data_IF_689776343410
#
_entry.id   IF_689776343410
#
_cell.length_a   1.000
_cell.length_b   1.000
_cell.length_c   1.000
_cell.angle_alpha   90.00
_cell.angle_beta   90.00
_cell.angle_gamma   90.00
#
_symmetry.space_group_name_H-M   'P 1'
#
loop_
_entity.id
_entity.type
_entity.pdbx_description
1 polymer ?
#
# COMPACT_ATOMS: atom_id res chain seq x y z
N UNK A 1 25.11 52.20 -10.40
CA UNK A 1 23.71 52.04 -10.09
C UNK A 1 23.77 50.87 -10.76
N UNK A 2 23.59 50.68 -12.39
CA UNK A 2 23.21 49.41 -13.13
C UNK A 2 23.95 48.44 -12.34
N UNK A 3 25.24 48.27 -11.83
CA UNK A 3 25.90 46.72 -12.00
C UNK A 3 25.55 46.15 -9.95
N UNK A 4 24.66 47.01 -9.34
CA UNK A 4 24.86 46.91 -8.23
C UNK A 4 23.58 46.19 -8.11
N UNK A 5 22.45 46.66 -8.84
CA UNK A 5 20.75 45.85 -8.94
C UNK A 5 21.35 44.71 -9.44
N UNK A 6 22.17 44.37 -10.47
CA UNK A 6 22.19 43.09 -10.92
C UNK A 6 22.86 42.11 -10.11
N UNK A 7 23.53 42.67 -8.81
CA UNK A 7 24.38 41.75 -7.74
C UNK A 7 22.81 41.47 -6.75
N UNK A 8 22.21 42.24 -6.20
CA UNK A 8 20.98 42.44 -5.68
C UNK A 8 20.05 41.21 -6.33
N UNK A 9 19.94 41.52 -7.52
CA UNK A 9 18.57 40.21 -8.03
C UNK A 9 19.39 38.97 -8.46
N UNK A 10 20.45 38.74 -8.49
CA UNK A 10 20.97 37.55 -8.21
C UNK A 10 21.24 36.85 -7.06
N UNK A 11 21.12 37.42 -6.04
CA UNK A 11 20.98 36.97 -4.80
C UNK A 11 19.91 36.64 -4.35
N UNK A 12 19.21 37.18 -4.75
CA UNK A 12 17.20 37.26 -4.32
C UNK A 12 16.82 36.26 -5.34
N UNK A 13 17.30 35.76 -6.50
CA UNK A 13 16.93 34.63 -7.14
C UNK A 13 17.90 33.40 -6.51
N UNK A 14 19.24 33.28 -6.02
CA UNK A 14 19.69 32.31 -5.48
C UNK A 14 18.82 32.38 -4.29
N UNK A 15 18.38 33.24 -3.45
CA UNK A 15 17.78 32.77 -1.80
C UNK A 15 16.15 31.92 -1.93
N UNK A 16 15.46 32.58 -3.39
CA UNK A 16 14.41 32.17 -3.61
C UNK A 16 14.50 30.62 -4.45
N UNK A 17 15.43 30.46 -4.76
CA UNK A 17 15.82 28.86 -5.21
C UNK A 17 16.50 27.61 -4.22
N UNK A 18 16.89 28.35 -3.17
CA UNK A 18 17.58 27.43 -2.01
C UNK A 18 15.91 27.69 -1.07
N UNK A 19 15.21 28.15 -1.27
CA UNK A 19 14.09 27.95 -0.36
C UNK A 19 13.18 27.13 -1.10
N UNK A 20 13.07 27.22 -2.08
CA UNK A 20 12.20 26.18 -3.20
C UNK A 20 13.15 24.44 -3.25
N UNK A 21 13.69 24.35 -2.90
CA UNK A 21 14.64 23.26 -3.00
C UNK A 21 14.42 23.04 -1.01
N UNK A 22 14.61 23.68 -0.83
CA UNK A 22 14.11 23.62 1.27
C UNK A 22 13.20 22.99 1.27
N UNK A 23 12.19 23.93 0.74
CA UNK A 23 10.77 23.47 1.14
C UNK A 23 10.76 21.80 -0.03
N UNK A 24 10.98 21.80 -1.13
CA UNK A 24 11.02 20.31 -1.55
C UNK A 24 11.93 19.61 -0.89
N UNK A 25 13.17 19.64 -0.03
CA UNK A 25 13.42 18.82 0.98
C UNK A 25 12.91 18.42 2.14
N UNK A 26 12.20 19.71 2.76
CA UNK A 26 11.03 19.46 3.79
C UNK A 26 9.73 18.78 3.74
N UNK A 27 9.67 18.77 2.28
CA UNK A 27 8.75 17.74 2.14
C UNK A 27 8.47 16.37 2.15
N UNK A 28 9.97 15.77 2.60
CA UNK A 28 10.19 14.31 2.42
C UNK A 28 10.41 13.93 4.14
N UNK A 29 9.80 15.31 4.92
CA UNK A 29 9.82 14.68 6.50
C UNK A 29 8.43 14.84 6.82
N UNK A 30 8.37 12.96 7.10
CA UNK A 30 7.07 12.72 8.35
C UNK A 30 5.93 11.60 7.83
N UNK A 31 7.08 11.32 6.17
CA UNK A 31 5.87 9.24 6.69
C UNK A 31 6.72 8.82 8.16
N UNK A 32 6.29 8.59 8.76
CA UNK A 32 5.68 8.10 9.95
C UNK A 32 6.67 6.16 9.40
N UNK A 33 7.56 6.12 10.29
CA UNK A 33 8.47 5.00 9.34
C UNK A 33 7.47 3.79 9.43
N UNK A 34 6.86 3.48 8.42
CA UNK A 34 5.85 2.61 8.03
C UNK A 34 6.85 1.44 8.09
N UNK A 35 6.31 0.73 9.52
CA UNK A 35 7.55 -0.81 9.52
C UNK A 35 6.61 -1.66 8.00
N UNK A 36 7.52 -1.71 7.12
CA UNK A 36 7.55 -2.45 5.90
C UNK A 36 8.48 -3.64 6.58
N UNK A 37 7.19 -5.11 6.08
CA UNK A 37 7.96 -6.26 6.23
C UNK A 37 7.59 -7.28 4.98
N UNK A 38 8.49 -8.11 4.90
CA UNK A 38 8.73 -8.87 4.05
C UNK A 38 8.25 -10.36 4.14
N UNK A 39 7.87 -10.68 5.49
CA UNK A 39 7.86 -11.90 6.41
C UNK A 39 6.44 -12.33 6.20
N UNK A 40 6.14 -13.28 5.22
CA UNK A 40 5.02 -14.12 4.68
C UNK A 40 4.20 -14.71 5.85
N UNK A 41 5.01 -15.21 7.24
CA UNK A 41 4.47 -16.19 8.11
C UNK A 41 3.07 -15.60 8.73
N UNK A 42 3.30 -14.27 9.41
CA UNK A 42 2.31 -13.52 10.61
C UNK A 42 1.33 -13.57 9.21
N UNK A 43 1.29 -13.21 7.79
CA UNK A 43 -0.03 -13.11 7.37
C UNK A 43 -0.60 -14.30 6.73
N UNK A 44 0.37 -15.31 6.71
CA UNK A 44 -0.40 -16.76 6.48
C UNK A 44 -1.39 -16.88 7.56
N UNK A 45 -0.80 -16.90 9.11
CA UNK A 45 -1.30 -17.08 10.17
C UNK A 45 -2.66 -16.06 10.43
N UNK A 46 -3.07 -15.26 9.68
CA UNK A 46 -4.19 -14.27 9.90
C UNK A 46 -5.03 -14.64 8.46
N UNK A 47 -4.86 -14.86 7.30
CA UNK A 47 -4.91 -15.12 6.07
C UNK A 47 -4.75 -16.40 5.59
N UNK A 48 -5.01 -17.50 5.93
CA UNK A 48 -4.85 -19.42 5.67
C UNK A 48 -4.94 -19.34 4.33
N UNK A 49 -6.25 -18.45 4.11
CA UNK A 49 -6.33 -19.28 2.17
C UNK A 49 -5.85 -18.44 1.48
N UNK A 50 -5.42 -17.64 1.99
CA UNK A 50 -4.24 -16.82 0.95
C UNK A 50 -3.72 -17.60 -0.10
N UNK A 51 -3.82 -17.67 -1.21
CA UNK A 51 -3.13 -18.20 -2.10
C UNK A 51 -1.42 -18.07 -1.78
N UNK A 52 -1.07 -19.03 -2.15
CA UNK A 52 0.63 -19.52 -2.22
C UNK A 52 1.38 -18.46 -3.21
N UNK A 53 2.16 -17.29 -2.70
CA UNK A 53 2.54 -16.33 -3.00
C UNK A 53 4.33 -16.39 -3.60
N UNK A 54 4.43 -15.39 -4.34
CA UNK A 54 6.18 -15.83 -4.82
C UNK A 54 6.93 -14.60 -3.79
N UNK A 55 5.94 -13.67 -3.35
CA UNK A 55 6.18 -12.41 -2.23
C UNK A 55 5.35 -12.20 -1.53
N UNK A 56 5.06 -11.22 -0.27
CA UNK A 56 4.54 -10.50 0.30
C UNK A 56 5.41 -9.15 0.85
N UNK A 57 5.05 -8.32 0.56
CA UNK A 57 4.90 -6.59 1.04
C UNK A 57 3.62 -6.57 1.72
N UNK A 58 4.09 -5.78 3.32
CA UNK A 58 2.69 -6.28 3.72
C UNK A 58 3.32 -4.79 5.39
N UNK A 59 2.63 -3.30 5.13
CA UNK A 59 2.83 -3.04 6.88
C UNK A 59 0.88 -2.77 7.29
N UNK A 60 1.66 -2.51 9.09
CA UNK A 60 0.76 -2.46 9.40
C UNK A 60 0.54 -0.68 9.96
N UNK A 61 -0.66 0.15 10.03
CA UNK A 61 -0.54 1.23 10.58
C UNK A 61 0.06 1.32 11.88
N UNK A 62 -0.08 0.47 12.63
CA UNK A 62 0.32 0.00 14.27
C UNK A 62 1.76 0.15 14.09
N UNK A 63 2.84 0.32 14.95
CA UNK A 63 4.23 0.10 15.17
C UNK A 63 4.85 -1.18 15.73
N UNK A 64 3.63 -2.10 15.65
CA UNK A 64 4.16 -3.25 16.73
C UNK A 64 3.87 -4.58 16.20
N UNK A 65 3.63 -4.85 14.47
CA UNK A 65 3.07 -6.24 13.76
C UNK A 65 1.80 -6.54 13.51
N UNK A 66 1.58 -7.30 13.25
CA UNK A 66 -0.11 -7.86 13.38
C UNK A 66 -0.46 -8.69 14.84
N UNK A 67 -1.36 -8.04 15.60
CA UNK A 67 -1.61 -8.57 16.78
C UNK A 67 -2.91 -7.83 17.50
N UNK A 68 -3.25 -8.08 18.94
CA UNK A 68 -4.28 -7.35 19.26
C UNK A 68 -4.84 -5.88 19.13
N UNK A 69 -3.62 -4.64 18.56
CA UNK A 69 -4.33 -3.62 18.19
C UNK A 69 -3.84 -3.64 17.20
N UNK A 70 -4.03 -4.41 16.36
CA UNK A 70 -3.98 -3.66 14.68
C UNK A 70 -5.25 -2.92 14.02
N UNK A 71 -5.41 -1.89 13.47
CA UNK A 71 -6.28 -1.15 13.33
C UNK A 71 -6.74 -1.36 11.89
N UNK A 72 -5.29 -1.18 11.05
CA UNK A 72 -5.56 -1.59 10.08
C UNK A 72 -3.84 -2.07 9.15
N UNK A 73 -4.19 -3.37 8.21
CA UNK A 73 -3.32 -3.69 7.71
C UNK A 73 -3.21 -3.68 5.67
N UNK A 74 -1.89 -3.45 5.38
CA UNK A 74 -1.95 -3.19 4.03
C UNK A 74 -1.14 -4.14 3.83
N UNK A 75 -1.58 -5.03 2.66
CA UNK A 75 -0.88 -6.31 1.96
C UNK A 75 -1.02 -6.20 0.19
N UNK A 76 0.42 -5.98 0.15
CA UNK A 76 0.92 -6.72 -1.55
C UNK A 76 0.90 -7.94 -1.66
N UNK A 77 0.20 -8.97 -2.11
CA UNK A 77 0.51 -10.78 -2.45
C UNK A 77 1.08 -10.53 -3.71
N UNK A 78 2.39 -11.16 -4.13
CA UNK A 78 2.89 -11.44 -5.46
C UNK A 78 2.68 -12.61 -5.80
N UNK A 79 2.57 -12.80 -7.32
CA UNK A 79 2.30 -13.91 -8.00
C UNK A 79 3.03 -13.91 -9.37
N UNK A 80 3.18 -15.21 -9.29
CA UNK A 80 4.33 -15.83 -10.28
C UNK A 80 3.05 -15.56 -11.91
N UNK A 81 1.86 -15.77 -11.53
CA UNK A 81 0.81 -16.26 -12.75
C UNK A 81 -0.58 -15.48 -12.38
N UNK A 82 -1.20 -15.21 -13.17
CA UNK A 82 -2.49 -14.46 -12.98
C UNK A 82 -3.77 -15.83 -11.96
N UNK A 83 -3.90 -15.01 -10.61
CA UNK A 83 -4.55 -15.48 -10.06
C UNK A 83 -6.05 -15.38 -9.78
N UNK A 84 -6.75 -14.64 -11.24
CA UNK A 84 -8.47 -14.69 -11.47
C UNK A 84 -9.33 -16.01 -10.62
N UNK A 85 -9.11 -16.63 -11.39
CA UNK A 85 -9.50 -18.23 -11.90
C UNK A 85 -9.53 -18.35 -9.86
N UNK A 86 -8.11 -18.15 -9.27
CA UNK A 86 -8.42 -18.52 -7.81
C UNK A 86 -9.13 -18.23 -6.76
N UNK A 87 -9.75 -16.46 -6.89
CA UNK A 87 -10.36 -16.14 -6.41
C UNK A 87 -11.90 -16.28 -6.36
N UNK A 88 -12.38 -17.72 -6.55
CA UNK A 88 -13.27 -18.42 -6.71
C UNK A 88 -14.43 -17.78 -6.01
N UNK A 89 -15.44 -17.83 -6.32
CA UNK A 89 -16.48 -17.20 -5.32
C UNK A 89 -16.77 -15.41 -4.97
N UNK A 90 -15.20 -15.18 -5.26
CA UNK A 90 -15.08 -13.55 -5.50
C UNK A 90 -15.47 -13.22 -6.98
N UNK A 91 -16.29 -11.78 -7.24
CA UNK A 91 -15.82 -11.22 -8.06
C UNK A 91 -15.57 -9.78 -8.50
N UNK A 92 -14.55 -9.73 -9.73
CA UNK A 92 -13.74 -9.03 -10.42
C UNK A 92 -14.22 -8.30 -11.04
N UNK A 93 -14.39 -6.16 -10.64
CA UNK A 93 -15.15 -5.80 -11.23
C UNK A 93 -13.95 -5.42 -12.78
N UNK A 94 -14.80 -5.16 -13.75
CA UNK A 94 -14.41 -4.79 -14.68
C UNK A 94 -14.08 -3.57 -14.91
N UNK A 95 -13.97 -2.64 -13.83
CA UNK A 95 -13.91 -1.05 -14.30
C UNK A 95 -12.07 -0.57 -13.15
N UNK A 96 -11.82 -0.01 -13.59
CA UNK A 96 -10.65 0.53 -12.76
C UNK A 96 -11.00 0.95 -11.75
N UNK A 97 -10.78 0.64 -10.67
CA UNK A 97 -10.83 1.43 -8.85
C UNK A 97 -9.70 2.61 -9.15
N UNK A 98 -10.32 3.58 -8.23
CA UNK A 98 -9.30 4.38 -7.74
C UNK A 98 -8.95 3.84 -6.52
N UNK A 99 -7.87 3.79 -6.08
CA UNK A 99 -7.46 3.56 -4.44
C UNK A 99 -6.37 4.64 -3.83
N UNK A 100 -6.89 4.57 -2.83
CA UNK A 100 -5.66 5.28 -1.99
C UNK A 100 -4.77 4.75 -1.11
N UNK A 101 -3.44 4.27 -1.30
CA UNK A 101 -2.79 3.72 -0.68
C UNK A 101 -2.28 4.49 0.01
N UNK A 102 -2.14 3.84 1.12
CA UNK A 102 -1.59 4.64 2.04
C UNK A 102 0.38 4.05 2.28
N UNK A 103 0.42 2.90 1.99
CA UNK A 103 1.64 2.65 1.64
C UNK A 103 1.60 1.90 0.11
N UNK A 104 2.53 2.70 -1.04
CA UNK A 104 2.96 2.33 -2.35
C UNK A 104 4.23 1.35 -2.54
N UNK A 105 4.56 0.17 -2.56
CA UNK A 105 6.03 -0.56 -3.14
C UNK A 105 6.26 0.22 -4.32
N UNK A 106 7.68 0.14 -5.04
CA UNK A 106 7.82 0.29 -5.96
C UNK A 106 7.95 -0.14 -7.28
N UNK A 107 7.23 -1.58 -6.70
CA UNK A 107 6.70 -2.70 -7.55
C UNK A 107 5.60 -2.52 -8.18
N UNK A 108 4.44 -1.48 -7.43
CA UNK A 108 2.87 -1.30 -7.86
C UNK A 108 2.47 -0.03 -8.07
N UNK A 109 3.93 0.74 -8.06
CA UNK A 109 3.65 2.13 -8.69
C UNK A 109 2.86 2.39 -10.02
N UNK A 110 1.78 2.73 -9.82
CA UNK A 110 1.42 3.39 -11.42
C UNK A 110 0.47 1.95 -11.89
N UNK A 111 0.21 0.98 -11.15
CA UNK A 111 -0.32 -0.03 -11.43
C UNK A 111 -2.31 -0.08 -11.72
N UNK A 112 -2.75 -0.40 -12.53
CA UNK A 112 -4.16 -0.47 -12.35
C UNK A 112 -5.25 -1.35 -11.50
N UNK A 113 -5.50 -0.82 -10.62
CA UNK A 113 -6.65 -2.23 -9.90
C UNK A 113 -7.75 -2.10 -10.21
N UNK A 114 -8.69 -3.39 -9.68
CA UNK A 114 -9.96 -3.81 -10.42
C UNK A 114 -10.27 -4.22 -8.75
N UNK A 115 -11.38 -3.78 -8.34
CA UNK A 115 -12.12 -3.87 -6.69
C UNK A 115 -12.50 -5.45 -7.20
N UNK A 116 -12.00 -6.23 -5.85
CA UNK A 116 -12.67 -8.01 -6.02
C UNK A 116 -13.76 -7.72 -5.13
N UNK A 117 -14.96 -7.81 -5.66
CA UNK A 117 -16.33 -8.12 -4.55
C UNK A 117 -16.37 -9.45 -4.03
N UNK A 118 -17.69 -8.94 -2.90
CA UNK A 118 -17.53 -10.74 -2.26
C UNK A 118 -16.42 -11.10 -1.31
N UNK A 119 -15.22 -9.91 -1.21
CA UNK A 119 -13.88 -10.53 -0.40
C UNK A 119 -14.28 -10.05 0.96
N UNK A 120 -15.74 -9.25 1.80
CA UNK A 120 -15.40 -9.61 3.10
C UNK A 120 -15.01 -10.58 3.72
N UNK A 121 -13.95 -10.14 4.87
CA UNK A 121 -13.48 -11.95 5.57
C UNK A 121 -12.82 -12.88 4.39
N UNK A 122 -12.06 -12.12 3.11
CA UNK A 122 -11.63 -12.93 2.40
C UNK A 122 -10.21 -13.73 2.85
N UNK A 123 -10.33 -15.17 2.37
CA UNK A 123 -9.00 -15.84 2.98
C UNK A 123 -9.02 -16.29 4.52
N UNK A 124 -10.09 -16.14 5.36
CA UNK A 124 -10.50 -16.52 6.54
C UNK A 124 -11.52 -17.27 6.84
N UNK A 125 -11.44 -18.61 6.07
CA UNK A 125 -12.60 -19.04 6.58
C UNK A 125 -12.47 -19.78 7.78
N UNK A 126 -10.95 -20.64 8.23
CA UNK A 126 -10.71 -21.19 9.59
C UNK A 126 -11.03 -20.68 10.71
N UNK A 127 -10.52 -19.11 10.60
CA UNK A 127 -10.50 -18.06 11.62
C UNK A 127 -12.01 -18.04 12.59
N UNK A 128 -11.80 -17.95 13.68
CA UNK A 128 -13.16 -17.23 14.82
C UNK A 128 -13.84 -15.89 13.96
N UNK A 129 -14.79 -15.70 14.48
CA UNK A 129 -15.42 -14.24 13.77
C UNK A 129 -14.33 -13.30 14.71
N UNK A 130 -14.73 -13.35 15.78
CA UNK A 130 -13.31 -12.52 16.59
C UNK A 130 -12.65 -12.22 16.33
N UNK A 131 -11.38 -12.86 15.06
CA UNK A 131 -10.49 -13.03 15.24
C UNK A 131 -10.19 -12.55 13.86
N UNK A 132 -11.52 -12.54 12.94
CA UNK A 132 -11.37 -11.89 11.11
C UNK A 132 -11.20 -10.65 10.90
N UNK A 133 -10.43 -10.28 10.43
CA UNK A 133 -10.35 -9.11 9.87
C UNK A 133 -11.25 -8.75 8.37
N UNK A 134 -11.87 -7.65 8.85
CA UNK A 134 -12.88 -7.08 7.58
C UNK A 134 -11.98 -6.61 6.39
N UNK A 135 -12.31 -7.08 5.37
CA UNK A 135 -11.00 -6.86 4.10
C UNK A 135 -11.53 -6.34 3.04
N UNK A 136 -10.99 -5.02 2.40
CA UNK A 136 -10.97 -4.84 0.83
C UNK A 136 -10.05 -5.35 -0.15
N UNK A 137 -10.68 -6.00 -0.99
CA UNK A 137 -9.66 -6.95 -1.46
C UNK A 137 -9.96 -6.32 -3.47
N UNK A 138 -8.45 -5.82 -3.82
CA UNK A 138 -8.18 -5.73 -5.26
C UNK A 138 -6.90 -6.57 -5.96
N UNK A 139 -7.35 -6.52 -7.37
CA UNK A 139 -6.57 -7.31 -8.19
C UNK A 139 -6.04 -6.15 -9.35
N UNK A 140 -4.58 -6.52 -9.38
CA UNK A 140 -4.17 -5.43 -10.91
C UNK A 140 -4.36 -6.09 -12.13
N UNK A 141 -4.21 -5.33 -13.01
CA UNK A 141 -4.71 -5.30 -14.62
C UNK A 141 -4.54 -7.02 -15.04
N UNK A 142 -2.99 -7.47 -14.90
CA UNK A 142 -2.08 -8.57 -15.05
C UNK A 142 -2.98 -9.73 -14.55
N UNK A 143 -3.91 -9.62 -13.01
CA UNK A 143 -4.40 -10.75 -12.09
C UNK A 143 -2.99 -10.97 -11.37
N UNK A 144 -1.52 -10.18 -11.00
CA UNK A 144 -0.39 -11.10 -10.74
C UNK A 144 -0.28 -10.59 -9.58
N UNK A 145 -0.75 -9.49 -8.98
CA UNK A 145 -0.92 -8.60 -7.61
C UNK A 145 -1.62 -8.12 -6.78
N UNK A 146 -2.13 -9.10 -5.55
CA UNK A 146 -3.47 -9.19 -5.28
C UNK A 146 -3.20 -7.74 -4.10
N UNK A 147 -3.81 -6.68 -3.95
CA UNK A 147 -3.89 -5.93 -2.85
C UNK A 147 -4.90 -6.14 -1.71
N UNK A 148 -4.84 -6.48 -0.26
CA UNK A 148 -5.26 -6.78 0.69
C UNK A 148 -5.26 -5.37 1.55
N UNK A 149 -6.63 -4.44 2.13
CA UNK A 149 -6.90 -3.51 3.09
C UNK A 149 -7.98 -4.31 3.98
N UNK A 150 -6.64 -4.84 5.21
CA UNK A 150 -7.56 -5.78 5.90
C UNK A 150 -7.95 -4.38 7.66
N UNK A 151 -8.95 -4.38 8.21
CA UNK A 151 -9.34 -3.74 9.29
C UNK A 151 -9.61 -4.91 10.42
N UNK A 152 -8.80 -4.65 11.14
CA UNK A 152 -9.72 -5.27 12.98
C UNK A 152 -10.29 -4.51 13.59
N UNK A 153 -11.32 -5.31 14.25
CA UNK A 153 -12.03 -3.90 15.10
C UNK A 153 -11.17 -4.58 17.10
#
# INVERSE_FOLDING_TARGET
MKRICIILLVLAVGVACFVLVALFALGEKGKDSVMTSTETEPIYNHFPDLPKTSEIKWCSQSSGGIGLVTTTLYIFAFYNEDISDTLQGMTIDDKAATIELYYEPEEVRGQKWRLVENAAFAFQTDLKDTQKMYTNVYLNASGTILYVEAVGD
#
